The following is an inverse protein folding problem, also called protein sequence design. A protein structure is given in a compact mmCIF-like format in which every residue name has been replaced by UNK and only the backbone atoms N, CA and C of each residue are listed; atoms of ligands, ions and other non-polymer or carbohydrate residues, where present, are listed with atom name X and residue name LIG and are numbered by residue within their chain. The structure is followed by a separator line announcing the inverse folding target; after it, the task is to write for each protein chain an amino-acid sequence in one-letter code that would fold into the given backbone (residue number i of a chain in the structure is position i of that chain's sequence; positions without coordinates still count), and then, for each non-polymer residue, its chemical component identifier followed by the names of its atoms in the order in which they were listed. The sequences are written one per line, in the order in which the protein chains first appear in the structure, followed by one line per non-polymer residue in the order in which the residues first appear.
data_IF_777455480935
#
_entry.id   IF_777455480935
#
_cell.length_a   1.000
_cell.length_b   1.000
_cell.length_c   1.000
_cell.angle_alpha   90.00
_cell.angle_beta   90.00
_cell.angle_gamma   90.00
#
_symmetry.space_group_name_H-M   'P 1'
#
loop_
_entity.id
_entity.type
_entity.pdbx_description
1 polymer ?
#
# COMPACT_ATOMS: atom_id res chain seq x y z
N UNK A 1 27.28 -21.61 -7.77
CA UNK A 1 26.87 -19.77 -8.16
C UNK A 1 26.09 -19.39 -9.13
N UNK A 2 26.68 -19.44 -10.11
CA UNK A 2 25.64 -18.99 -11.61
C UNK A 2 23.89 -19.02 -10.84
N UNK A 3 23.54 -19.94 -10.51
CA UNK A 3 21.78 -20.63 -10.52
C UNK A 3 21.48 -19.83 -9.01
N UNK A 4 22.41 -19.43 -8.21
CA UNK A 4 21.99 -18.20 -7.04
C UNK A 4 22.13 -17.36 -7.13
N UNK A 5 22.41 -17.03 -7.93
CA UNK A 5 22.55 -14.86 -8.26
C UNK A 5 21.27 -15.38 -9.33
N UNK A 6 20.75 -15.82 -9.94
CA UNK A 6 19.75 -16.09 -10.75
C UNK A 6 18.17 -15.66 -9.60
N UNK A 7 18.69 -16.87 -8.48
CA UNK A 7 17.20 -16.80 -7.49
C UNK A 7 17.24 -15.43 -6.67
N UNK A 8 18.16 -14.79 -6.59
CA UNK A 8 18.72 -13.17 -5.57
C UNK A 8 17.98 -12.11 -6.80
N UNK A 9 17.89 -12.53 -8.17
CA UNK A 9 17.67 -11.22 -9.06
C UNK A 9 16.24 -11.55 -9.39
N UNK A 10 15.22 -12.87 -9.62
CA UNK A 10 14.49 -13.45 -9.50
C UNK A 10 13.40 -12.81 -8.32
N UNK A 11 14.27 -12.74 -6.73
CA UNK A 11 13.53 -12.03 -6.07
C UNK A 11 13.27 -10.53 -5.65
N UNK A 12 14.29 -10.42 -6.13
CA UNK A 12 14.53 -8.30 -6.53
C UNK A 12 13.08 -8.21 -7.80
N UNK A 13 12.89 -8.88 -8.29
CA UNK A 13 11.91 -8.28 -9.48
C UNK A 13 10.82 -8.56 -8.60
N UNK A 14 10.34 -9.45 -7.95
CA UNK A 14 9.64 -9.76 -7.20
C UNK A 14 8.72 -8.45 -6.15
N UNK A 15 10.24 -8.37 -5.47
CA UNK A 15 10.08 -7.45 -4.62
C UNK A 15 9.62 -5.76 -4.98
N UNK A 16 10.02 -5.98 -6.16
CA UNK A 16 10.36 -4.35 -7.11
C UNK A 16 8.32 -4.49 -7.17
N UNK A 17 7.76 -5.46 -7.76
CA UNK A 17 6.38 -5.60 -8.18
C UNK A 17 5.81 -5.18 -6.88
N UNK A 18 6.17 -5.92 -5.15
CA UNK A 18 5.31 -5.61 -4.10
C UNK A 18 5.57 -4.11 -3.90
N UNK A 19 6.77 -3.97 -4.44
CA UNK A 19 6.92 -2.09 -3.79
C UNK A 19 5.73 -1.26 -4.73
N UNK A 20 5.79 -1.24 -6.24
CA UNK A 20 4.66 -0.69 -6.93
C UNK A 20 3.41 -1.11 -6.28
N UNK A 21 2.55 -2.17 -6.38
CA UNK A 21 1.65 -2.88 -5.17
C UNK A 21 1.26 -2.15 -3.90
N UNK A 22 2.44 -1.66 -3.37
CA UNK A 22 2.59 -0.55 -1.94
C UNK A 22 2.08 0.61 -2.48
N UNK A 23 3.19 1.20 -3.35
CA UNK A 23 2.58 2.39 -3.65
C UNK A 23 1.31 2.91 -4.83
N UNK A 24 0.65 1.62 -5.27
CA UNK A 24 -0.88 2.11 -5.66
C UNK A 24 -1.89 2.08 -4.84
N UNK A 25 -1.79 0.86 -3.76
CA UNK A 25 -2.65 0.62 -2.38
C UNK A 25 -2.28 2.30 -1.93
N UNK A 26 -1.19 2.68 -1.56
CA UNK A 26 -1.18 4.20 -0.72
C UNK A 26 -2.23 5.22 -1.71
N UNK A 27 -1.94 4.63 -2.79
CA UNK A 27 -2.66 6.02 -4.14
C UNK A 27 -4.22 5.83 -3.48
N UNK A 28 -4.93 4.53 -3.58
CA UNK A 28 -6.19 3.90 -3.44
C UNK A 28 -6.60 4.63 -2.21
N UNK A 29 -5.42 4.67 -0.92
CA UNK A 29 -6.21 4.69 -0.01
C UNK A 29 -6.50 6.79 0.34
N UNK A 30 -5.70 7.19 -0.25
CA UNK A 30 -5.77 8.31 -0.26
C UNK A 30 -6.29 9.28 -1.32
N UNK A 31 -6.87 7.84 -2.34
CA UNK A 31 -8.59 8.81 -3.11
C UNK A 31 -9.50 8.39 -2.26
N UNK A 32 -9.54 7.02 -1.39
CA UNK A 32 -10.31 7.22 -0.61
C UNK A 32 -11.00 7.92 0.50
N UNK A 33 -9.76 8.25 0.79
CA UNK A 33 -9.66 9.83 2.01
C UNK A 33 -10.56 10.93 1.65
N UNK A 34 -10.05 11.14 0.19
CA UNK A 34 -10.60 12.44 -0.13
C UNK A 34 -11.86 12.31 -0.62
N UNK A 35 -12.41 10.87 -0.92
CA UNK A 35 -14.03 10.31 -1.49
C UNK A 35 -14.73 10.61 0.34
N UNK A 36 -14.29 10.37 1.40
CA UNK A 36 -14.98 10.42 2.58
C UNK A 36 -15.15 11.79 3.28
N UNK A 37 -13.86 12.71 2.74
CA UNK A 37 -13.71 14.14 3.38
C UNK A 37 -14.96 14.83 2.06
N UNK A 38 -14.86 14.64 0.99
CA UNK A 38 -16.01 14.93 0.19
C UNK A 38 -17.18 14.88 0.25
N UNK A 39 -17.51 13.54 0.73
CA UNK A 39 -18.71 13.59 0.84
C UNK A 39 -19.41 13.66 2.64
N UNK A 40 -18.70 14.06 3.00
CA UNK A 40 -18.49 14.78 4.93
C UNK A 40 -19.18 16.29 4.26
N UNK A 41 -17.79 17.18 3.43
CA UNK A 41 -18.24 18.04 3.16
C UNK A 41 -19.70 18.05 2.64
N UNK A 42 -20.33 17.60 1.79
CA UNK A 42 -21.49 17.70 0.93
C UNK A 42 -22.70 18.00 1.80
N UNK A 43 -22.51 16.73 3.06
CA UNK A 43 -23.52 16.71 4.26
C UNK A 43 -23.64 18.11 5.10
N UNK A 44 -22.58 18.69 5.29
CA UNK A 44 -22.41 19.88 6.14
C UNK A 44 -22.68 21.31 4.74
N UNK A 45 -22.55 21.22 3.80
CA UNK A 45 -23.05 22.16 3.26
C UNK A 45 -25.07 22.28 2.58
N UNK A 46 -25.10 21.14 2.81
CA UNK A 46 -26.08 20.44 2.69
C UNK A 46 -27.27 20.50 3.75
N UNK A 47 -26.73 20.63 4.78
CA UNK A 47 -26.64 20.97 6.27
C UNK A 47 -27.25 22.57 6.63
N UNK A 48 -26.19 23.88 5.94
CA UNK A 48 -26.17 24.74 6.06
C UNK A 48 -27.61 25.47 4.82
N UNK A 49 -27.55 24.58 3.18
CA UNK A 49 -28.78 24.79 2.46
C UNK A 49 -30.48 24.37 3.79
N UNK A 50 -30.42 23.48 4.33
CA UNK A 50 -31.66 23.23 5.19
C UNK A 50 -31.95 24.29 5.88
N UNK A 51 -30.80 24.36 6.24
CA UNK A 51 -31.03 25.72 8.02
C UNK A 51 -31.30 26.81 7.06
N UNK A 52 -31.14 27.18 6.07
CA UNK A 52 -31.32 28.58 4.99
C UNK A 52 -32.76 28.63 4.98
N UNK A 53 -33.80 27.17 3.68
CA UNK A 53 -34.68 26.53 3.60
C UNK A 53 -35.60 26.77 4.94
N UNK A 54 -35.48 26.15 5.74
CA UNK A 54 -36.25 26.12 7.27
C UNK A 54 -36.83 27.69 7.69
N UNK A 55 -35.84 28.57 7.39
CA UNK A 55 -36.03 29.80 7.98
C UNK A 55 -36.65 30.42 6.88
N UNK A 56 -36.62 30.36 5.56
CA UNK A 56 -37.35 30.59 4.73
C UNK A 56 -38.71 30.30 4.09
N UNK A 57 -39.16 28.82 4.97
CA UNK A 57 -40.38 28.47 4.93
C UNK A 57 -41.22 29.01 6.35
N UNK A 58 -40.33 29.08 7.33
CA UNK A 58 -40.97 29.39 8.76
C UNK A 58 -41.46 30.97 8.32
N UNK A 59 -40.54 31.89 7.70
CA UNK A 59 -40.94 33.34 7.40
C UNK A 59 -42.36 33.42 6.23
N UNK A 60 -42.38 32.12 5.40
CA UNK A 60 -43.41 31.99 5.00
C UNK A 60 -44.60 31.56 5.42
N UNK A 61 -44.78 31.05 6.36
CA UNK A 61 -45.64 30.54 7.29
C UNK A 61 -46.31 32.14 8.16
N UNK A 62 -45.03 32.72 8.87
CA UNK A 62 -45.38 33.78 9.65
C UNK A 62 -46.04 34.94 8.76
N UNK A 63 -45.59 35.30 7.80
CA UNK A 63 -46.08 36.41 7.59
C UNK A 63 -46.85 36.60 6.71
N UNK A 64 -48.06 35.18 5.76
CA UNK A 64 -48.79 34.98 5.23
C UNK A 64 -49.85 34.57 5.63
N UNK A 65 -51.14 34.35 5.14
CA UNK A 65 -52.30 33.84 5.15
C UNK A 65 -52.17 31.97 4.61
N UNK A 66 -51.22 31.74 5.58
CA UNK A 66 -51.27 30.45 5.02
C UNK A 66 -52.72 28.76 4.69
N UNK A 67 -52.93 28.70 3.48
CA UNK A 67 -53.76 27.60 3.45
C UNK A 67 -53.29 26.29 3.38
N UNK A 68 -54.30 25.37 3.24
CA UNK A 68 -53.97 23.95 3.25
C UNK A 68 -53.08 23.59 2.18
N UNK A 69 -53.09 23.94 0.99
CA UNK A 69 -52.36 23.87 0.19
C UNK A 69 -50.97 23.97 0.36
N UNK A 70 -50.87 25.33 0.69
CA UNK A 70 -48.98 25.57 0.91
C UNK A 70 -48.65 24.63 2.25
N UNK A 71 -49.17 24.26 3.01
CA UNK A 71 -48.88 23.30 4.41
C UNK A 71 -48.47 21.97 3.31
N UNK A 72 -49.23 21.47 2.51
CA UNK A 72 -48.74 20.13 1.54
C UNK A 72 -47.81 20.48 0.83
N UNK A 73 -47.29 21.63 0.78
CA UNK A 73 -46.10 21.72 -0.36
C UNK A 73 -45.01 21.75 0.66
N UNK A 74 -45.38 22.40 1.40
CA UNK A 74 -44.26 22.43 2.51
C UNK A 74 -43.80 21.23 3.17
N UNK A 75 -45.02 20.58 3.53
CA UNK A 75 -44.55 18.75 3.55
C UNK A 75 -44.12 18.33 2.75
N UNK A 76 -44.18 18.50 1.09
CA UNK A 76 -43.52 17.94 0.35
C UNK A 76 -42.31 18.04 -0.29
N UNK A 77 -41.58 19.12 -0.21
CA UNK A 77 -40.53 19.99 0.44
C UNK A 77 -39.57 18.93 1.77
N UNK A 78 -40.08 19.13 2.74
CA UNK A 78 -39.65 18.73 4.13
C UNK A 78 -39.12 16.93 3.60
N UNK A 79 -40.19 16.64 2.68
CA UNK A 79 -40.08 14.56 2.90
C UNK A 79 -38.95 14.71 1.82
N UNK A 80 -38.84 15.75 0.19
CA UNK A 80 -37.87 15.79 -0.41
C UNK A 80 -36.38 15.98 0.20
N UNK A 81 -36.29 16.84 0.76
CA UNK A 81 -35.39 17.04 2.23
C UNK A 81 -34.50 16.15 2.64
N UNK A 82 -35.49 15.20 3.37
CA UNK A 82 -35.15 14.43 4.24
C UNK A 82 -34.64 12.89 3.26
N UNK A 83 -35.56 12.68 2.05
CA UNK A 83 -34.73 12.00 1.59
C UNK A 83 -33.34 12.30 0.34
N UNK A 84 -33.41 13.34 0.05
CA UNK A 84 -31.50 13.93 0.39
C UNK A 84 -30.54 13.65 1.06
N UNK A 85 -30.98 14.36 2.77
CA UNK A 85 -30.34 13.84 3.46
C UNK A 85 -29.64 12.18 3.97
N UNK A 86 -31.13 11.38 3.70
CA UNK A 86 -30.66 9.67 3.54
C UNK A 86 -29.66 9.68 2.53
N UNK A 87 -29.66 10.00 1.19
CA UNK A 87 -28.18 9.83 0.22
C UNK A 87 -27.31 10.05 0.42
N UNK A 88 -27.20 11.52 0.93
CA UNK A 88 -25.98 11.89 1.57
C UNK A 88 -25.39 11.09 2.57
N UNK A 89 -26.04 10.42 3.39
CA UNK A 89 -25.74 9.56 4.73
C UNK A 89 -25.31 8.32 3.91
N UNK A 90 -25.78 8.20 3.19
CA UNK A 90 -25.39 6.76 2.47
C UNK A 90 -24.39 6.66 1.72
N UNK A 91 -24.23 7.94 1.00
CA UNK A 91 -22.82 7.85 -0.02
C UNK A 91 -21.59 8.37 1.30
N UNK A 92 -21.56 8.80 2.40
CA UNK A 92 -20.42 9.03 3.56
C UNK A 92 -20.04 7.37 3.43
N UNK A 93 -21.11 6.76 4.27
CA UNK A 93 -21.36 5.10 4.75
C UNK A 93 -20.75 4.31 3.44
N UNK A 94 -20.86 4.74 2.08
CA UNK A 94 -20.24 3.80 1.19
C UNK A 94 -18.77 4.40 0.93
N UNK A 95 -18.67 5.62 1.00
CA UNK A 95 -17.03 6.12 1.08
C UNK A 95 -16.44 5.73 2.32
N UNK A 96 -16.57 5.47 3.25
CA UNK A 96 -16.00 5.07 4.71
C UNK A 96 -16.17 3.64 4.21
N UNK A 97 -16.63 2.25 4.24
CA UNK A 97 -16.89 1.61 3.76
C UNK A 97 -15.56 1.25 2.57
N UNK A 98 -15.27 1.73 2.10
CA UNK A 98 -14.53 1.72 0.70
C UNK A 98 -13.20 2.21 1.67
N UNK A 99 -13.01 3.14 2.26
CA UNK A 99 -11.75 3.34 2.69
C UNK A 99 -11.36 2.75 3.43
N UNK A 100 -12.43 1.50 4.47
CA UNK A 100 -11.61 0.80 5.34
C UNK A 100 -11.04 -0.57 4.11
N UNK A 101 -11.58 -1.37 3.14
CA UNK A 101 -11.26 -1.75 2.23
C UNK A 101 -9.93 -1.08 1.89
N UNK A 102 -9.48 -0.10 1.14
CA UNK A 102 -8.58 -0.03 0.71
C UNK A 102 -7.10 0.26 2.13
N UNK A 103 -7.54 0.96 3.39
CA UNK A 103 -6.72 0.37 4.32
C UNK A 103 -6.12 -0.84 4.64
N UNK A 104 -7.18 -2.29 4.56
CA UNK A 104 -6.82 -3.64 4.93
C UNK A 104 -5.75 -3.99 3.07
N UNK A 105 -6.30 -3.30 2.25
CA UNK A 105 -5.63 -3.39 1.08
C UNK A 105 -4.20 -2.90 1.30
N UNK A 106 -3.95 -1.83 1.37
CA UNK A 106 -2.60 -1.31 1.78
C UNK A 106 -1.98 -2.17 2.97
N UNK A 107 -2.45 -2.30 4.07
CA UNK A 107 -1.89 -3.30 5.34
C UNK A 107 -1.12 -4.47 4.58
N UNK A 108 -2.26 -5.24 3.98
CA UNK A 108 -1.77 -6.58 3.03
C UNK A 108 -0.78 -6.31 1.79
N UNK A 109 -0.81 -4.92 1.37
CA UNK A 109 0.85 -5.24 0.38
C UNK A 109 1.67 -4.66 1.11
N UNK A 110 1.99 -4.01 2.54
CA UNK A 110 3.07 -3.49 3.53
C UNK A 110 3.59 -5.23 3.46
N UNK A 111 2.70 -5.64 4.26
CA UNK A 111 3.22 -7.02 4.74
C UNK A 111 3.81 -8.07 3.72
N UNK A 112 3.19 -8.11 2.35
CA UNK A 112 3.97 -8.94 1.45
C UNK A 112 5.10 -8.70 0.76
N UNK A 113 5.59 -7.16 0.78
CA UNK A 113 6.54 -6.40 0.86
C UNK A 113 7.46 -6.78 1.63
N UNK A 114 7.42 -6.58 2.90
CA UNK A 114 8.35 -7.21 4.20
C UNK A 114 8.81 -8.53 4.15
N UNK A 115 7.87 -9.41 4.17
CA UNK A 115 8.15 -10.65 2.98
C UNK A 115 8.74 -11.16 2.65
N UNK A 116 8.35 -10.50 1.33
CA UNK A 116 9.66 -10.50 0.06
C UNK A 116 10.66 -9.96 0.30
N UNK A 117 10.57 -8.94 1.08
CA UNK A 117 12.41 -8.23 1.68
C UNK A 117 13.27 -9.32 2.20
N UNK A 118 12.42 -9.67 3.46
CA UNK A 118 12.96 -10.85 4.47
C UNK A 118 13.64 -11.72 3.31
N UNK A 119 12.93 -12.24 2.66
CA UNK A 119 13.19 -13.42 1.80
C UNK A 119 14.37 -12.91 0.73
N UNK A 120 14.31 -11.46 0.29
CA UNK A 120 15.78 -11.61 -0.41
C UNK A 120 16.63 -11.10 0.28
N UNK A 121 16.71 -10.51 1.50
CA UNK A 121 17.95 -10.35 2.41
C UNK A 121 18.51 -11.80 2.96
N UNK A 122 17.74 -12.80 3.18
CA UNK A 122 18.33 -14.37 3.38
C UNK A 122 19.06 -14.63 2.14
N UNK A 123 18.16 -14.61 1.20
CA UNK A 123 18.97 -15.01 -0.60
C UNK A 123 20.54 -14.07 -0.58
N UNK A 124 20.06 -13.26 -0.33
CA UNK A 124 21.65 -12.38 -0.69
C UNK A 124 22.14 -12.70 0.49
N UNK A 125 22.08 -12.96 1.76
CA UNK A 125 23.52 -13.30 2.71
C UNK A 125 23.80 -14.74 2.53
N UNK A 126 23.00 -15.69 1.84
CA UNK A 126 23.63 -16.92 1.39
C UNK A 126 24.57 -17.22 0.31
N UNK A 127 23.84 -15.57 -0.94
CA UNK A 127 25.06 -15.97 -2.23
C UNK A 127 26.09 -15.17 -1.30
N UNK A 128 26.42 -14.73 -0.67
CA UNK A 128 27.48 -13.83 -0.09
C UNK A 128 28.30 -15.09 0.42
N UNK A 129 27.82 -15.77 1.42
CA UNK A 129 28.18 -16.79 2.16
C UNK A 129 29.08 -18.03 1.21
N UNK A 130 28.39 -18.16 -0.24
CA UNK A 130 28.79 -19.34 -1.21
C UNK A 130 29.85 -18.53 -1.67
N UNK A 131 29.99 -17.16 -1.58
CA UNK A 131 31.44 -16.28 -2.83
C UNK A 131 32.43 -16.33 -2.00
N UNK A 132 32.20 -16.37 -0.55
CA UNK A 132 33.79 -16.15 0.54
C UNK A 132 34.34 -17.83 0.75
N UNK A 133 33.19 -18.78 0.78
CA UNK A 133 33.68 -20.26 0.61
C UNK A 133 34.18 -20.09 -1.01
N UNK A 134 33.76 -20.22 -1.68
CA UNK A 134 34.13 -20.39 -3.35
C UNK A 134 35.62 -19.49 -3.54
N UNK A 135 35.96 -18.56 -3.60
CA UNK A 135 37.55 -17.78 -2.86
C UNK A 135 38.32 -18.13 -1.95
N UNK A 136 37.57 -18.67 -1.00
CA UNK A 136 38.48 -19.44 0.48
C UNK A 136 39.24 -20.89 -0.70
N UNK A 137 38.06 -21.62 -0.90
CA UNK A 137 38.60 -22.64 -2.02
C UNK A 137 39.53 -22.19 -3.27
N UNK A 138 39.33 -21.95 -3.86
CA UNK A 138 40.27 -20.94 -5.20
C UNK A 138 41.95 -20.69 -4.35
N UNK A 139 42.03 -19.90 -3.54
CA UNK A 139 42.88 -19.68 -2.79
C UNK A 139 43.79 -20.95 -1.91
N UNK A 140 43.25 -21.82 -1.69
CA UNK A 140 43.04 -23.33 -1.19
C UNK A 140 44.01 -24.26 -2.08
N UNK A 141 43.15 -23.70 -2.92
CA UNK A 141 43.84 -24.64 -4.19
C UNK A 141 44.90 -24.07 -4.85
N UNK A 142 45.47 -22.59 -4.92
CA UNK A 142 46.57 -22.03 -5.14
C UNK A 142 47.74 -22.45 -4.39
N UNK A 143 47.48 -22.34 -3.50
CA UNK A 143 48.24 -22.33 -2.21
C UNK A 143 48.90 -24.11 -2.24
N UNK A 144 47.81 -25.03 -2.45
CA UNK A 144 48.71 -26.15 -2.50
C UNK A 144 49.69 -26.99 -4.13
N UNK A 145 48.66 -26.07 -5.39
CA UNK A 145 49.41 -25.87 -6.26
C UNK A 145 50.90 -25.32 -6.50
N UNK A 146 51.23 -24.57 -5.26
CA UNK A 146 52.05 -23.98 -5.39
C UNK A 146 53.47 -24.63 -3.96
N UNK A 147 52.40 -25.24 -3.19
CA UNK A 147 53.33 -25.90 -2.11
C UNK A 147 54.12 -27.13 -2.90
N UNK A 148 53.03 -28.09 -3.64
CA UNK A 148 53.95 -29.18 -4.70
C UNK A 148 54.32 -28.99 -5.82
N UNK A 149 54.52 -27.37 -6.33
CA UNK A 149 55.73 -26.69 -7.28
C UNK A 149 56.79 -26.94 -6.42
N UNK A 150 56.88 -26.59 -5.15
CA UNK A 150 58.02 -26.27 -4.46
C UNK A 150 58.35 -27.33 -4.01
N UNK A 151 57.78 -28.53 -3.49
CA UNK A 151 58.01 -29.92 -3.43
C UNK A 151 58.60 -30.46 -4.56
N UNK A 152 58.32 -30.12 -5.73
CA UNK A 152 59.12 -30.92 -6.96
C UNK A 152 60.27 -30.17 -7.04
N UNK A 153 60.50 -28.54 -7.17
CA UNK A 153 61.32 -27.98 -7.78
C UNK A 153 62.68 -28.34 -6.66
N UNK A 154 62.48 -28.06 -5.21
CA UNK A 154 63.12 -28.08 -4.11
C UNK A 154 63.62 -29.52 -3.49
N UNK A 155 62.51 -30.37 -3.27
CA UNK A 155 62.38 -31.73 -2.85
C UNK A 155 63.72 -32.86 -3.77
N UNK A 156 63.83 -32.59 -4.83
CA UNK A 156 64.78 -32.85 -5.83
C UNK A 156 66.05 -32.75 -5.11
N UNK A 157 66.35 -31.30 -5.03
CA UNK A 157 67.94 -31.22 -4.76
C UNK A 157 68.05 -31.97 -3.15
N UNK A 158 67.26 -32.58 -2.26
CA UNK A 158 67.66 -33.07 -0.81
C UNK A 158 68.29 -34.11 -1.01
N UNK A 159 67.47 -35.06 -2.16
CA UNK A 159 67.57 -36.36 -1.99
C UNK A 159 69.08 -36.98 -2.96
N UNK A 160 70.17 -36.07 -3.10
CA UNK A 160 71.05 -36.14 -3.83
C UNK A 160 72.59 -36.18 -2.58
N UNK A 161 72.55 -37.01 -0.97
CA UNK A 161 73.58 -36.93 -0.16
C UNK A 161 73.42 -38.82 -0.21
#
# INVERSE_FOLDING_TARGET
MREFASLVAVRNRKLDRFRAAEQQAKRERFQAVKAVEEARAAVEDYRKEIMTLELDLLNEVLNTRVTVTDLTAIEHTLKEAEEKAHALMDDVRQAEDALLEAEETQRQASLDKRAAQASLNKSTEILNILKEDHKAALVQAEDAEIDAFVEVRYGRAGASR
#
